data_IF_111325892544
#
_entry.id   IF_111325892544
#
_cell.length_a   1.000
_cell.length_b   1.000
_cell.length_c   1.000
_cell.angle_alpha   90.00
_cell.angle_beta   90.00
_cell.angle_gamma   90.00
#
_symmetry.space_group_name_H-M   'P 1'
#
loop_
_entity.id
_entity.type
_entity.pdbx_description
1 polymer ?
#
# COMPACT_ATOMS: atom_id res chain seq x y z
N UNK A 1 -0.94 -11.36 1.55
CA UNK A 1 -0.64 -10.27 0.39
C UNK A 1 -0.86 -10.73 -0.67
N UNK A 2 -0.80 -12.50 -0.81
CA UNK A 2 -0.32 -12.75 -2.64
C UNK A 2 -1.48 -12.74 -3.05
N UNK A 3 -2.50 -13.57 -3.03
CA UNK A 3 -4.13 -13.74 -3.95
C UNK A 3 -4.82 -12.17 -4.44
N UNK A 4 -4.56 -10.63 -3.53
CA UNK A 4 -4.86 -9.52 -4.73
C UNK A 4 -3.67 -9.06 -6.09
N UNK A 5 -2.57 -9.54 -5.75
CA UNK A 5 -1.45 -9.15 -6.80
C UNK A 5 -1.80 -10.70 -8.12
N UNK A 6 -2.88 -11.33 -8.33
CA UNK A 6 -2.56 -12.37 -9.07
C UNK A 6 -3.22 -12.03 -10.28
N UNK A 7 -4.39 -11.21 -9.93
CA UNK A 7 -5.43 -11.15 -11.41
C UNK A 7 -4.74 -10.20 -12.41
N UNK A 8 -4.10 -9.29 -11.94
CA UNK A 8 -3.54 -8.23 -13.08
C UNK A 8 -2.24 -8.79 -13.69
N UNK A 9 -0.92 -9.66 -13.21
CA UNK A 9 -0.53 -10.27 -13.32
C UNK A 9 -0.90 -11.35 -14.18
N UNK A 10 -2.23 -11.92 -14.05
CA UNK A 10 -2.52 -12.87 -15.53
C UNK A 10 -2.69 -11.71 -16.62
N UNK A 11 -2.89 -10.86 -16.61
CA UNK A 11 -3.26 -10.17 -17.91
C UNK A 11 -2.23 -9.79 -18.73
N UNK A 12 -0.58 -9.43 -17.60
CA UNK A 12 -0.07 -9.06 -18.25
C UNK A 12 0.70 -10.24 -18.62
N UNK A 13 0.39 -11.27 -17.98
CA UNK A 13 1.20 -12.72 -18.53
C UNK A 13 0.88 -13.34 -19.76
N UNK A 14 -0.91 -12.72 -20.28
CA UNK A 14 -1.81 -12.82 -21.29
C UNK A 14 -1.41 -12.37 -22.56
N UNK A 15 -0.84 -11.31 -22.12
CA UNK A 15 -0.19 -9.76 -23.12
C UNK A 15 0.76 -10.09 -23.49
N UNK A 16 2.16 -10.92 -22.94
CA UNK A 16 3.26 -11.26 -23.26
C UNK A 16 3.52 -12.63 -23.94
N UNK A 17 2.22 -13.64 -23.50
CA UNK A 17 1.97 -14.51 -23.91
C UNK A 17 1.76 -14.35 -25.76
N UNK A 18 0.95 -13.12 -25.72
CA UNK A 18 0.04 -13.15 -26.99
C UNK A 18 1.61 -12.17 -27.92
N UNK A 19 2.28 -11.61 -27.63
CA UNK A 19 2.92 -11.09 -28.45
C UNK A 19 4.04 -12.09 -29.04
N UNK A 20 4.21 -13.52 -28.59
CA UNK A 20 4.68 -14.65 -28.75
C UNK A 20 4.33 -15.42 -29.90
N UNK A 21 2.44 -15.03 -30.07
CA UNK A 21 1.75 -15.92 -30.65
C UNK A 21 0.97 -17.01 -30.28
N UNK A 22 0.72 -16.88 -28.45
CA UNK A 22 0.18 -17.86 -27.95
C UNK A 22 -1.17 -17.23 -27.47
N UNK A 23 -2.12 -18.13 -27.80
CA UNK A 23 -3.51 -17.70 -27.26
C UNK A 23 -3.83 -18.29 -25.89
N UNK A 24 -4.39 -16.90 -24.94
CA UNK A 24 -4.50 -17.20 -23.57
C UNK A 24 -5.79 -16.91 -22.99
N UNK A 25 -6.31 -17.50 -22.14
CA UNK A 25 -7.71 -17.25 -21.66
C UNK A 25 -7.50 -17.21 -20.42
N UNK A 26 -7.91 -16.27 -19.75
CA UNK A 26 -7.58 -15.42 -18.75
C UNK A 26 -9.29 -15.65 -17.99
N UNK A 27 -9.43 -16.42 -17.07
CA UNK A 27 -10.47 -16.65 -16.39
C UNK A 27 -10.25 -16.01 -14.77
N UNK A 28 -10.95 -15.69 -14.15
CA UNK A 28 -11.55 -15.24 -13.08
C UNK A 28 -13.47 -14.90 -12.50
N UNK A 29 -13.55 -15.27 -11.25
CA UNK A 29 -14.67 -15.55 -10.78
C UNK A 29 -15.47 -14.38 -10.68
N UNK A 30 -15.26 -12.72 -10.95
CA UNK A 30 -15.98 -11.26 -10.48
C UNK A 30 -16.38 -11.79 -12.26
N UNK A 31 -17.21 -10.43 -12.43
CA UNK A 31 -18.24 -10.50 -13.48
C UNK A 31 -17.06 -8.35 -13.84
N UNK A 32 -15.86 -8.36 -13.89
CA UNK A 32 -15.40 -7.23 -14.55
C UNK A 32 -13.71 -7.67 -14.58
N UNK A 33 -13.27 -7.08 -15.33
CA UNK A 33 -11.73 -7.43 -15.23
C UNK A 33 -10.64 -6.52 -15.00
N UNK A 34 -9.68 -6.52 -14.31
CA UNK A 34 -8.89 -6.13 -13.38
C UNK A 34 -8.55 -6.27 -12.08
N UNK A 35 -9.49 -7.56 -12.10
CA UNK A 35 -9.37 -7.82 -10.55
C UNK A 35 -9.67 -6.37 -9.23
N UNK A 36 -8.46 -6.59 -8.32
CA UNK A 36 -8.38 -5.85 -7.09
C UNK A 36 -8.14 -4.06 -7.86
N UNK A 37 -7.85 -4.04 -8.37
CA UNK A 37 -7.41 -2.51 -8.92
C UNK A 37 -8.50 -2.09 -9.87
N UNK A 38 -9.27 -2.83 -10.09
CA UNK A 38 -10.78 -2.27 -10.72
C UNK A 38 -11.34 -1.04 -9.85
N UNK A 39 -11.62 -0.25 -11.08
CA UNK A 39 -12.48 0.98 -10.49
C UNK A 39 -13.41 1.20 -11.21
N UNK A 40 -15.06 1.63 -9.99
CA UNK A 40 -16.16 2.26 -10.70
C UNK A 40 -15.95 3.94 -10.89
N UNK A 41 -16.74 4.10 -12.11
CA UNK A 41 -16.88 5.39 -12.10
C UNK A 41 -18.10 5.88 -11.94
N UNK A 42 -18.27 6.69 -10.94
CA UNK A 42 -19.30 7.05 -9.77
C UNK A 42 -19.26 8.84 -10.76
N UNK A 43 -19.97 9.68 -10.93
CA UNK A 43 -20.34 10.87 -10.95
C UNK A 43 -18.69 11.40 -11.52
N UNK A 44 -18.34 10.64 -12.41
CA UNK A 44 -17.37 11.07 -13.16
C UNK A 44 -15.84 10.82 -12.19
N UNK A 45 -15.62 10.18 -11.23
CA UNK A 45 -14.93 9.89 -10.24
C UNK A 45 -14.30 8.12 -10.26
N UNK A 46 -13.20 8.42 -10.43
CA UNK A 46 -12.60 6.25 -10.42
C UNK A 46 -12.52 6.19 -9.10
N UNK A 47 -13.68 5.48 -8.33
CA UNK A 47 -13.76 4.88 -7.22
C UNK A 47 -12.97 3.51 -7.21
N UNK A 48 -11.72 3.31 -6.49
CA UNK A 48 -10.84 1.84 -6.43
C UNK A 48 -12.09 0.87 -5.53
N UNK A 49 -12.56 0.25 -5.75
CA UNK A 49 -13.47 -0.54 -5.06
C UNK A 49 -13.05 -1.76 -4.35
N UNK A 50 -11.76 -1.71 -4.74
CA UNK A 50 -11.27 -3.10 -3.46
C UNK A 50 -10.13 -2.23 -2.80
N UNK A 51 -10.27 -0.98 -2.42
CA UNK A 51 -9.69 0.04 -1.54
C UNK A 51 -8.26 1.26 -2.29
N UNK A 52 -7.48 0.93 -2.05
CA UNK A 52 -6.73 2.30 -2.62
C UNK A 52 -5.33 1.59 -3.64
N UNK A 53 -5.31 1.75 -4.37
CA UNK A 53 -4.05 1.47 -5.35
C UNK A 53 -3.13 1.57 -6.30
N UNK A 54 -1.96 2.53 -5.82
CA UNK A 54 -1.11 3.49 -6.26
C UNK A 54 0.21 2.82 -7.13
N UNK A 55 0.52 2.98 -8.25
CA UNK A 55 1.85 2.21 -8.96
C UNK A 55 2.65 2.81 -8.20
N UNK A 56 3.92 2.02 -8.04
CA UNK A 56 5.18 2.71 -7.17
C UNK A 56 6.20 1.41 -7.71
N UNK A 57 7.14 1.81 -8.40
CA UNK A 57 8.18 1.33 -8.95
C UNK A 57 9.29 1.86 -8.60
N UNK A 58 10.87 0.82 -8.12
CA UNK A 58 12.24 1.96 -8.36
C UNK A 58 12.79 1.38 -9.57
N UNK A 59 12.20 0.31 -10.56
CA UNK A 59 12.75 0.03 -11.75
C UNK A 59 12.50 0.77 -12.97
N UNK A 60 12.94 1.76 -13.39
CA UNK A 60 13.16 2.47 -14.24
C UNK A 60 12.48 1.51 -15.71
N UNK A 61 12.72 0.98 -16.10
CA UNK A 61 12.00 -0.32 -17.09
C UNK A 61 10.27 -0.82 -16.56
N UNK A 62 10.52 -1.07 -15.73
CA UNK A 62 8.80 -1.13 -15.06
C UNK A 62 8.01 -0.06 -15.34
N UNK A 63 8.44 0.73 -14.87
CA UNK A 63 8.09 2.74 -15.19
C UNK A 63 7.99 2.41 -16.71
N UNK A 64 9.04 2.31 -17.40
CA UNK A 64 8.31 2.43 -18.55
C UNK A 64 7.54 1.73 -19.78
N UNK A 65 7.48 0.43 -19.28
CA UNK A 65 6.86 -1.02 -19.68
C UNK A 65 5.56 -0.10 -19.58
N UNK A 66 4.71 0.30 -18.42
CA UNK A 66 3.47 0.20 -17.50
C UNK A 66 3.31 1.27 -18.39
N UNK A 67 4.00 2.86 -18.74
CA UNK A 67 3.98 3.59 -19.37
C UNK A 67 3.17 3.78 -21.00
N UNK A 68 3.84 2.50 -21.60
CA UNK A 68 3.11 1.93 -22.93
C UNK A 68 1.67 1.64 -22.61
N UNK A 69 0.86 1.72 -21.54
CA UNK A 69 -0.45 1.86 -21.84
C UNK A 69 -1.60 2.00 -21.24
N UNK A 70 -0.85 2.80 -20.39
CA UNK A 70 -1.73 4.60 -19.67
C UNK A 70 -0.53 5.02 -19.22
N UNK A 71 -1.19 6.30 -19.46
CA UNK A 71 -0.26 7.63 -19.04
C UNK A 71 -0.50 7.85 -17.55
N UNK A 72 0.43 8.31 -16.25
CA UNK A 72 0.62 8.45 -15.10
C UNK A 72 0.59 10.00 -14.34
N UNK A 73 -0.41 10.09 -13.76
CA UNK A 73 -0.23 11.63 -12.98
C UNK A 73 1.03 10.96 -12.22
N UNK A 74 1.36 11.81 -11.38
CA UNK A 74 2.04 12.34 -10.60
C UNK A 74 2.09 12.39 -9.16
N UNK A 75 0.96 11.15 -8.73
CA UNK A 75 0.52 11.15 -7.26
C UNK A 75 1.24 10.50 -6.73
N UNK A 76 1.57 11.34 -5.42
CA UNK A 76 2.36 10.94 -4.26
C UNK A 76 1.42 10.50 -3.21
N UNK A 77 1.84 9.48 -2.81
CA UNK A 77 1.04 8.74 -1.43
C UNK A 77 1.19 9.10 -0.43
N UNK A 78 0.39 10.46 0.54
CA UNK A 78 0.85 10.65 1.93
C UNK A 78 -0.68 10.77 2.18
N UNK A 79 -0.47 9.09 2.96
CA UNK A 79 -1.68 9.09 4.03
C UNK A 79 -1.55 9.98 5.50
N UNK A 80 -2.70 10.03 6.15
CA UNK A 80 -3.18 10.69 7.21
C UNK A 80 -3.74 9.54 8.01
N UNK A 81 -3.54 9.29 9.38
CA UNK A 81 -4.24 8.69 10.43
C UNK A 81 -4.67 10.01 11.09
N UNK A 82 -6.14 9.42 11.43
CA UNK A 82 -7.53 10.10 12.87
C UNK A 82 -7.30 9.29 13.51
N UNK A 83 -6.98 9.59 14.54
CA UNK A 83 -7.25 9.41 16.07
C UNK A 83 -8.08 10.15 16.61
N UNK A 84 -8.97 9.87 16.87
CA UNK A 84 -10.05 10.99 17.81
C UNK A 84 -9.76 11.92 17.08
N UNK A 85 -9.81 13.15 17.52
CA UNK A 85 -9.42 14.86 17.19
C UNK A 85 -8.21 14.76 16.35
N UNK A 86 -7.17 14.43 16.63
CA UNK A 86 -5.81 14.32 16.25
C UNK A 86 -5.80 13.79 14.72
N UNK A 87 -4.65 14.62 13.96
CA UNK A 87 -4.47 13.92 12.59
C UNK A 87 -2.52 13.56 12.60
N UNK A 88 -2.84 12.62 12.52
CA UNK A 88 -1.01 12.52 11.99
C UNK A 88 -0.42 11.46 10.44
N UNK A 89 0.34 11.88 10.34
CA UNK A 89 1.09 11.90 8.53
C UNK A 89 1.67 10.46 8.91
N UNK A 90 1.44 9.34 7.82
CA UNK A 90 1.92 8.51 7.62
C UNK A 90 2.87 8.25 6.60
N UNK A 91 4.24 7.15 6.48
CA UNK A 91 4.52 6.29 7.28
C UNK A 91 5.14 7.11 8.82
N UNK A 92 5.50 6.54 9.71
CA UNK A 92 5.61 7.05 11.05
C UNK A 92 7.15 7.86 11.02
N UNK A 93 7.11 9.27 10.83
CA UNK A 93 8.07 10.19 10.25
C UNK A 93 8.24 10.99 11.25
N UNK A 94 8.81 12.31 11.09
CA UNK A 94 9.22 13.22 12.14
C UNK A 94 7.86 14.32 12.11
N UNK A 95 6.98 14.06 10.78
CA UNK A 95 6.06 14.90 11.12
C UNK A 95 4.77 14.22 11.88
N UNK A 96 4.93 13.01 11.98
CA UNK A 96 4.11 12.35 12.85
C UNK A 96 4.75 12.33 14.72
N UNK A 97 6.17 12.22 14.52
CA UNK A 97 6.34 12.23 15.91
C UNK A 97 6.22 13.59 16.76
N UNK A 98 6.63 14.77 15.91
CA UNK A 98 6.42 16.14 16.26
C UNK A 98 5.24 16.55 16.15
N UNK A 99 4.26 15.77 16.03
CA UNK A 99 2.45 16.11 16.22
C UNK A 99 2.80 15.25 17.51
N UNK A 100 2.83 13.99 17.64
CA UNK A 100 2.32 13.25 18.37
C UNK A 100 3.16 13.67 20.16
N UNK A 101 4.49 14.00 20.23
CA UNK A 101 4.76 14.55 21.18
C UNK A 101 5.73 16.36 21.27
N UNK A 102 5.61 16.91 19.98
CA UNK A 102 5.85 17.89 20.68
C UNK A 102 7.31 18.42 19.71
N UNK A 103 8.13 17.49 19.69
CA UNK A 103 9.80 17.54 19.86
C UNK A 103 10.19 17.52 18.00
N UNK A 104 11.10 18.38 17.87
CA UNK A 104 11.45 18.99 16.24
C UNK A 104 13.03 17.75 15.62
N UNK A 105 13.62 17.44 16.67
CA UNK A 105 14.56 16.19 16.42
C UNK A 105 14.78 15.06 16.49
N UNK A 106 15.37 14.18 15.56
CA UNK A 106 15.23 12.24 15.33
C UNK A 106 15.65 11.58 16.64
N UNK A 107 16.70 12.67 17.67
CA UNK A 107 17.41 12.11 18.65
C UNK A 107 15.96 12.33 20.16
N UNK A 108 15.87 13.08 19.90
CA UNK A 108 14.50 13.31 20.87
C UNK A 108 13.11 12.34 20.58
N UNK A 109 13.03 12.13 19.43
CA UNK A 109 12.02 10.58 19.17
C UNK A 109 12.75 9.44 19.28
N UNK A 110 13.70 9.58 18.84
CA UNK A 110 14.57 7.85 19.34
C UNK A 110 14.56 7.84 21.00
N UNK A 111 14.53 8.77 21.74
CA UNK A 111 14.63 8.62 23.12
C UNK A 111 13.58 8.31 23.74
N UNK A 112 12.87 8.68 23.25
CA UNK A 112 10.94 8.57 23.36
C UNK A 112 10.42 7.64 23.15
N UNK A 113 10.96 6.81 22.09
CA UNK A 113 10.56 6.23 21.76
C UNK A 113 11.46 4.43 22.64
N UNK A 114 12.42 4.72 22.73
CA UNK A 114 13.27 3.96 23.91
C UNK A 114 12.83 3.72 24.80
N UNK A 115 12.45 5.31 25.52
CA UNK A 115 11.93 5.03 26.69
C UNK A 115 10.89 4.28 27.21
N UNK A 116 9.45 4.96 26.07
CA UNK A 116 8.31 3.45 25.74
C UNK A 116 8.81 2.11 26.08
N UNK A 117 9.53 1.86 25.39
CA UNK A 117 10.00 0.20 24.77
C UNK A 117 10.11 -0.23 26.17
N UNK A 118 11.32 0.72 26.86
CA UNK A 118 12.02 -0.04 28.22
C UNK A 118 10.53 0.13 29.28
N UNK A 119 9.84 1.41 29.65
CA UNK A 119 8.56 1.03 30.28
C UNK A 119 7.57 -0.29 30.24
N UNK A 120 7.74 -0.63 28.89
CA UNK A 120 6.76 -1.52 28.33
C UNK A 120 7.44 -3.12 29.28
N UNK A 121 8.07 -2.83 29.76
CA UNK A 121 9.10 -4.02 30.14
C UNK A 121 9.28 -5.65 29.68
N UNK A 122 8.49 -5.51 28.50
CA UNK A 122 8.78 -6.59 26.93
C UNK A 122 9.88 -6.98 26.72
N UNK A 123 10.63 -8.12 26.52
CA UNK A 123 12.02 -8.59 25.83
C UNK A 123 11.26 -9.71 24.87
N UNK A 124 10.08 -10.78 25.27
CA UNK A 124 9.35 -11.54 24.53
C UNK A 124 8.05 -11.55 24.09
N UNK A 125 7.84 -10.53 22.87
CA UNK A 125 6.82 -10.59 22.31
C UNK A 125 5.48 -11.66 22.39
N UNK A 126 4.48 -11.96 22.84
CA UNK A 126 3.68 -13.10 22.98
C UNK A 126 2.57 -12.88 21.51
N UNK A 127 2.20 -11.68 21.72
CA UNK A 127 1.33 -11.29 20.29
C UNK A 127 1.40 -9.41 19.79
N UNK A 128 0.51 -9.73 18.80
CA UNK A 128 0.37 -8.47 18.42
C UNK A 128 0.77 -7.31 19.38
N UNK A 129 0.18 -6.68 20.50
CA UNK A 129 0.43 -6.11 21.25
C UNK A 129 1.20 -5.34 21.77
N UNK A 130 1.69 -6.59 22.09
CA UNK A 130 3.65 -6.82 22.80
C UNK A 130 4.00 -6.52 21.88
N UNK A 131 4.11 -7.07 20.65
CA UNK A 131 5.00 -6.72 19.46
C UNK A 131 5.47 -5.20 18.96
N UNK A 132 4.10 -4.72 19.34
CA UNK A 132 3.68 -3.30 18.61
C UNK A 132 4.29 -2.42 19.93
N UNK A 133 4.25 -2.57 21.30
CA UNK A 133 4.91 -2.17 22.43
C UNK A 133 6.23 -2.02 21.88
N UNK A 134 6.68 -3.43 22.06
CA UNK A 134 8.00 -4.00 22.01
C UNK A 134 8.70 -2.79 21.30
N UNK A 135 8.31 -2.58 19.97
CA UNK A 135 8.82 -2.14 18.41
C UNK A 135 8.68 0.00 18.62
N UNK A 136 7.41 -0.33 19.20
CA UNK A 136 7.01 1.55 19.14
C UNK A 136 7.24 2.07 20.18
N UNK A 137 6.81 1.21 21.19
CA UNK A 137 6.24 1.89 22.73
C UNK A 137 4.55 2.40 22.69
N UNK A 138 4.05 2.67 23.83
CA UNK A 138 2.71 2.86 24.10
C UNK A 138 2.08 3.67 23.40
N UNK A 139 2.17 5.11 22.94
CA UNK A 139 1.66 5.92 22.10
C UNK A 139 1.85 5.77 20.76
N UNK A 140 2.47 4.66 20.20
CA UNK A 140 2.58 4.60 18.44
C UNK A 140 1.37 3.73 18.61
N UNK A 141 1.97 2.48 19.47
CA UNK A 141 0.55 1.40 19.68
C UNK A 141 -0.66 1.81 20.00
N UNK A 142 -1.46 2.70 20.73
CA UNK A 142 -2.54 3.18 20.58
C UNK A 142 -3.08 4.24 20.17
N UNK A 143 -2.12 4.82 19.27
CA UNK A 143 -3.08 5.80 18.72
C UNK A 143 -2.96 5.68 16.79
N UNK A 144 -1.97 4.58 16.59
CA UNK A 144 -1.60 4.93 15.03
C UNK A 144 -1.92 2.95 14.44
N UNK A 145 -1.90 2.45 15.86
CA UNK A 145 -1.47 0.83 14.96
C UNK A 145 -3.26 -0.52 15.82
N UNK A 146 -3.25 0.09 16.95
CA UNK A 146 -4.56 -1.14 17.78
C UNK A 146 -5.72 -0.63 17.05
N UNK A 147 -6.06 0.48 16.88
CA UNK A 147 -7.42 0.53 16.09
C UNK A 147 -7.74 0.56 14.63
N UNK A 148 -6.58 0.67 14.09
CA UNK A 148 -6.42 0.07 12.31
C UNK A 148 -6.19 -1.33 11.77
N UNK A 149 -5.54 -1.74 13.59
CA UNK A 149 -5.47 -3.53 13.09
C UNK A 149 -6.60 -3.87 13.86
N UNK A 150 -7.11 -3.99 14.76
CA UNK A 150 -8.40 -4.17 15.40
C UNK A 150 -9.54 -4.24 14.31
N UNK A 151 -9.87 -2.83 13.45
CA UNK A 151 -10.63 -2.85 12.76
C UNK A 151 -10.30 -4.09 11.38
N UNK A 152 -8.82 -3.68 11.01
CA UNK A 152 -8.90 -4.68 9.72
C UNK A 152 -9.40 -6.12 10.25
N UNK A 153 -8.87 -6.69 11.09
CA UNK A 153 -8.33 -8.21 11.15
C UNK A 153 -9.72 -8.72 12.09
N UNK A 154 -10.87 -7.90 12.65
CA UNK A 154 -12.31 -7.94 13.56
C UNK A 154 -11.63 -8.68 14.82
N UNK A 155 -10.53 -8.67 15.55
CA UNK A 155 -9.90 -9.28 16.67
C UNK A 155 -8.79 -8.11 17.25
N UNK A 156 -8.89 -8.41 18.50
CA UNK A 156 -7.78 -7.72 19.40
C UNK A 156 -6.82 -7.72 19.02
N UNK A 157 -5.95 -6.68 19.03
CA UNK A 157 -4.62 -7.05 19.08
C UNK A 157 -3.61 -8.28 19.78
N UNK A 158 -4.09 -8.27 21.22
CA UNK A 158 -3.67 -9.50 22.03
C UNK A 158 -4.36 -10.70 21.58
N UNK A 159 -5.42 -10.67 20.55
CA UNK A 159 -5.16 -12.34 20.10
C UNK A 159 -4.61 -12.46 18.77
N UNK A 160 -3.90 -11.77 18.33
CA UNK A 160 -3.28 -11.97 16.73
C UNK A 160 -1.61 -12.25 17.41
N UNK A 161 -1.39 -12.77 16.29
CA UNK A 161 0.34 -13.47 16.26
C UNK A 161 1.22 -11.88 16.20
N UNK A 162 2.29 -12.17 16.82
CA UNK A 162 3.08 -11.58 16.81
C UNK A 162 3.66 -10.90 15.25
N UNK A 163 3.90 -12.18 15.28
CA UNK A 163 4.87 -12.09 13.72
C UNK A 163 4.01 -11.22 12.54
N UNK A 164 2.82 -10.65 12.54
CA UNK A 164 2.37 -10.14 11.91
C UNK A 164 2.49 -8.58 11.79
N UNK A 165 3.40 -7.64 12.88
CA UNK A 165 4.21 -6.97 12.48
C UNK A 165 5.87 -7.41 13.16
N UNK A 166 6.50 -7.78 12.16
CA UNK A 166 7.87 -7.73 12.30
C UNK A 166 8.42 -6.49 12.35
N UNK A 167 8.37 -5.36 12.23
CA UNK A 167 9.44 -3.98 12.14
C UNK A 167 8.10 -3.20 12.28
N UNK A 168 8.37 -1.98 12.75
CA UNK A 168 7.82 -0.52 12.31
C UNK A 168 8.78 0.48 11.89
N UNK A 169 8.16 0.80 10.42
CA UNK A 169 9.01 1.23 9.18
C UNK A 169 9.40 2.69 10.11
N UNK A 170 10.09 3.15 10.68
CA UNK A 170 10.44 4.68 11.64
C UNK A 170 11.23 5.23 10.59
N UNK A 171 11.16 6.33 10.10
CA UNK A 171 11.65 7.56 9.18
C UNK A 171 11.86 8.71 10.20
N UNK A 172 13.52 8.69 10.33
CA UNK A 172 13.54 9.99 11.20
C UNK A 172 14.10 11.41 10.58
N UNK A 173 13.27 11.38 9.49
CA UNK A 173 12.82 12.55 8.24
C UNK A 173 12.04 12.95 8.30
N UNK A 174 11.70 14.56 7.81
CA UNK A 174 10.30 15.14 7.87
C UNK A 174 9.99 14.78 6.01
N UNK A 175 9.18 13.67 5.74
CA UNK A 175 9.16 13.01 4.69
C UNK A 175 7.71 12.33 4.70
N UNK A 176 6.67 12.83 3.79
CA UNK A 176 5.37 12.52 3.96
C UNK A 176 5.06 11.33 2.95
N UNK A 177 6.11 10.87 1.82
CA UNK A 177 5.81 10.19 0.77
C UNK A 177 6.08 8.74 1.56
N UNK A 178 5.22 7.94 1.45
CA UNK A 178 5.18 6.67 1.56
C UNK A 178 5.81 5.48 1.53
N UNK A 179 6.01 5.46 -0.20
CA UNK A 179 6.49 4.69 -0.91
C UNK A 179 8.49 5.75 -1.20
N UNK A 180 9.20 4.81 -1.16
CA UNK A 180 10.36 5.23 -1.25
C UNK A 180 10.96 5.34 -2.82
N UNK A 181 10.01 4.68 -3.14
CA UNK A 181 10.29 4.45 -5.11
C UNK A 181 10.40 5.61 -5.56
N UNK A 182 11.08 5.80 -6.78
CA UNK A 182 10.87 7.47 -7.46
C UNK A 182 10.00 7.12 -8.59
N UNK A 183 9.26 6.76 -8.64
CA UNK A 183 8.59 6.62 -9.89
C UNK A 183 6.88 5.62 -9.21
N UNK A 184 6.20 6.57 -9.26
CA UNK A 184 4.52 6.27 -8.35
C UNK A 184 3.50 7.22 -9.02
N UNK A 185 2.23 6.64 -8.97
CA UNK A 185 1.61 7.23 -10.01
C UNK A 185 0.41 6.32 -9.41
N UNK A 186 -1.13 7.08 -10.39
CA UNK A 186 -2.14 6.19 -10.40
C UNK A 186 -2.50 6.61 -12.44
N UNK A 187 -3.04 5.69 -12.26
CA UNK A 187 -3.07 5.59 -14.51
C UNK A 187 -4.37 6.88 -14.88
N UNK A 188 -4.22 7.53 -15.39
CA UNK A 188 -5.26 8.93 -16.10
C UNK A 188 -6.14 8.39 -16.67
N UNK A 189 -7.57 8.15 -16.07
CA UNK A 189 -8.71 7.44 -16.57
C UNK A 189 -9.04 6.00 -16.03
N UNK A 190 -8.38 5.75 -14.73
CA UNK A 190 -8.50 4.55 -14.17
C UNK A 190 -7.42 3.27 -14.70
N UNK A 191 -7.49 2.56 -13.78
CA UNK A 191 -7.00 1.03 -13.79
C UNK A 191 -7.37 0.35 -15.07
N UNK A 192 -9.01 0.87 -15.04
CA UNK A 192 -9.64 -0.39 -15.73
C UNK A 192 -9.52 0.23 -17.54
N UNK A 193 -8.69 1.26 -17.79
CA UNK A 193 -7.79 1.60 -18.97
C UNK A 193 -7.19 0.88 -19.25
N UNK A 194 -5.98 0.63 -18.25
CA UNK A 194 -5.03 0.30 -18.60
C UNK A 194 -5.05 -1.31 -18.62
N UNK A 195 -5.75 -1.68 -18.45
CA UNK A 195 -6.06 -3.27 -18.56
C UNK A 195 -7.03 -3.40 -19.85
N UNK A 196 -7.79 -2.82 -20.05
CA UNK A 196 -8.45 -2.66 -21.66
C UNK A 196 -7.24 -2.95 -22.40
N UNK A 197 -6.73 -1.58 -22.25
CA UNK A 197 -5.31 -1.56 -23.21
C UNK A 197 -4.64 -2.55 -23.53
N UNK A 198 -4.16 -3.49 -22.47
CA UNK A 198 -3.17 -4.65 -22.09
C UNK A 198 -4.15 -5.92 -23.18
N UNK A 199 -4.98 -5.93 -22.66
CA UNK A 199 -6.32 -7.09 -23.35
C UNK A 199 -6.69 -6.72 -24.91
N UNK A 200 -6.78 -5.35 -24.84
CA UNK A 200 -7.31 -4.83 -26.84
C UNK A 200 -5.97 -5.33 -27.80
N UNK A 201 -4.64 -5.02 -27.17
CA UNK A 201 -3.50 -5.34 -28.13
C UNK A 201 -3.03 -6.59 -28.01
N UNK A 202 -3.87 -7.82 -27.50
CA UNK A 202 -3.87 -9.05 -27.07
C UNK A 202 -4.79 -9.52 -28.44
N UNK A 203 -6.06 -9.13 -28.79
CA UNK A 203 -7.06 -9.36 -29.48
C UNK A 203 -6.90 -8.79 -30.96
N UNK A 204 -6.38 -7.85 -31.68
CA UNK A 204 -5.77 -6.89 -32.59
C UNK A 204 -4.54 -7.97 -33.19
N UNK A 205 -4.06 -8.77 -32.90
CA UNK A 205 -3.31 -9.81 -33.23
C UNK A 205 -3.92 -10.85 -34.21
N UNK A 206 -4.91 -11.21 -33.29
CA UNK A 206 -5.88 -12.53 -34.21
C UNK A 206 -6.41 -11.76 -35.20
N UNK A 207 -6.90 -10.74 -35.16
CA UNK A 207 -7.88 -9.63 -37.02
C UNK A 207 -6.96 -9.59 -37.90
N UNK A 208 -5.80 -9.81 -38.02
CA UNK A 208 -4.89 -9.59 -39.20
C UNK A 208 -4.30 -11.52 -39.48
N UNK A 209 -5.12 -12.06 -39.34
CA UNK A 209 -4.52 -13.55 -39.96
C UNK A 209 -6.64 -14.19 -40.87
#
# INVERSE_FOLDING_TARGET
>A
SSAASDVYKRQVMAYELGKKGKSCLVIDKRDHIAGNIYCEDVEGIHVHKYGAHIFHTSDKKIWDYINQFAEFNHYINSPVAVYKDELYNLPFNMNTFSRMWGIKTPEEAKKIIERQRKESGITEPKNLEEQALFLGGKDIYEKLIKGYTEKQWGRKCTELPAFIIKRLPFRFVYDNNYFNDPYQGIPIGGYNRLINCLLYTSDAADDKA
#
